data_IF_112587329311
#
_entry.id   IF_112587329311
#
_cell.length_a   1.000
_cell.length_b   1.000
_cell.length_c   1.000
_cell.angle_alpha   90.00
_cell.angle_beta   90.00
_cell.angle_gamma   90.00
#
_symmetry.space_group_name_H-M   'P 1'
#
loop_
_entity.id
_entity.type
_entity.pdbx_description
1 polymer ?
#
# COMPACT_ATOMS: atom_id res chain seq x y z
N UNK A 1 51.71 73.70 33.38
CA UNK A 1 52.85 74.42 32.28
C UNK A 1 52.28 74.15 30.76
N UNK A 2 51.88 75.02 30.21
CA UNK A 2 51.47 75.36 28.53
C UNK A 2 50.23 74.25 28.25
N UNK A 3 49.09 75.18 28.06
CA UNK A 3 48.09 74.92 27.07
C UNK A 3 48.40 75.09 25.83
N UNK A 4 47.82 74.11 25.08
CA UNK A 4 47.24 74.53 23.71
C UNK A 4 45.95 74.15 23.10
N UNK A 5 46.06 74.97 22.48
CA UNK A 5 44.38 75.34 22.26
C UNK A 5 44.42 74.96 20.47
N UNK A 6 43.74 73.98 20.29
CA UNK A 6 43.22 73.07 18.76
C UNK A 6 41.97 74.17 18.59
N UNK A 7 41.51 75.23 17.99
CA UNK A 7 40.72 75.85 17.26
C UNK A 7 39.87 74.70 16.08
N UNK A 8 39.17 73.90 16.05
CA UNK A 8 38.26 73.20 15.13
C UNK A 8 37.35 74.24 14.32
N UNK A 9 37.67 74.49 12.81
CA UNK A 9 37.26 74.71 11.93
C UNK A 9 36.42 74.36 11.75
N UNK A 10 35.04 74.31 11.56
CA UNK A 10 33.57 73.90 11.26
C UNK A 10 33.46 74.26 9.61
N UNK A 11 33.43 73.23 9.02
CA UNK A 11 33.17 73.27 7.10
C UNK A 11 31.85 73.37 7.21
N UNK A 12 31.15 74.03 6.80
CA UNK A 12 29.51 74.05 6.59
C UNK A 12 29.56 73.54 5.31
N UNK A 13 29.26 72.07 4.71
CA UNK A 13 29.01 71.81 2.97
C UNK A 13 27.54 72.22 3.24
N UNK A 14 26.92 72.52 2.18
CA UNK A 14 25.85 72.90 1.66
C UNK A 14 25.61 71.76 0.35
N UNK A 15 24.94 70.88 0.92
CA UNK A 15 24.34 70.02 0.29
C UNK A 15 23.32 70.28 -0.90
N UNK A 16 22.71 70.11 -1.88
CA UNK A 16 21.64 70.59 -2.53
C UNK A 16 20.35 69.43 -2.26
N UNK A 17 19.52 69.84 -1.30
CA UNK A 17 18.20 69.14 -1.93
C UNK A 17 17.77 68.77 -2.74
N UNK A 18 17.82 67.70 -3.40
CA UNK A 18 16.64 67.25 -4.67
C UNK A 18 15.62 67.07 -4.29
N UNK A 19 14.85 67.91 -4.98
CA UNK A 19 12.96 67.93 -4.27
C UNK A 19 12.43 66.97 -5.42
N UNK A 20 12.28 65.89 -4.34
CA UNK A 20 11.50 64.30 -4.63
C UNK A 20 10.45 64.93 -5.31
N UNK A 21 10.33 64.65 -6.76
CA UNK A 21 8.85 64.87 -7.38
C UNK A 21 7.89 63.69 -6.99
N UNK A 22 6.66 64.33 -6.44
CA UNK A 22 6.00 63.49 -5.19
C UNK A 22 5.33 61.93 -6.86
N UNK A 23 4.87 61.02 -5.83
CA UNK A 23 4.83 59.84 -6.54
C UNK A 23 3.47 59.73 -7.65
N UNK A 24 3.47 59.86 -8.77
CA UNK A 24 2.55 59.83 -9.49
C UNK A 24 1.35 59.01 -9.23
N UNK A 25 -0.08 59.64 -8.51
CA UNK A 25 -0.90 58.76 -8.43
C UNK A 25 -1.14 58.33 -9.56
N UNK A 26 -1.49 57.13 -9.15
CA UNK A 26 -1.67 56.08 -10.76
C UNK A 26 -3.01 56.00 -10.38
N UNK A 27 -3.64 56.69 -11.01
CA UNK A 27 -5.37 56.20 -11.35
C UNK A 27 -5.85 54.73 -11.11
N UNK A 28 -6.59 54.69 -10.10
CA UNK A 28 -7.44 53.40 -9.96
C UNK A 28 -7.89 52.84 -11.67
N UNK A 29 -6.78 52.05 -11.85
CA UNK A 29 -6.88 51.11 -13.40
C UNK A 29 -8.58 50.73 -13.47
N UNK A 30 -9.19 51.27 -14.52
CA UNK A 30 -10.53 50.89 -14.91
C UNK A 30 -10.40 49.57 -14.96
N UNK A 31 -11.49 48.76 -14.44
CA UNK A 31 -12.12 47.10 -14.35
C UNK A 31 -11.83 46.82 -15.38
N UNK A 32 -11.17 45.66 -15.75
CA UNK A 32 -11.32 45.37 -17.26
C UNK A 32 -12.99 44.68 -17.87
N UNK A 33 -13.78 45.39 -18.92
CA UNK A 33 -15.15 45.14 -18.97
C UNK A 33 -14.86 43.83 -19.40
N UNK A 34 -14.12 42.97 -19.56
CA UNK A 34 -14.11 41.45 -19.46
C UNK A 34 -14.56 40.89 -18.21
N UNK A 35 -13.60 41.39 -16.64
CA UNK A 35 -13.57 40.58 -16.02
C UNK A 35 -15.13 41.21 -14.97
N UNK A 36 -15.65 42.60 -15.55
CA UNK A 36 -16.74 42.62 -14.96
C UNK A 36 -17.92 42.20 -15.55
N UNK A 37 -17.92 41.58 -16.64
CA UNK A 37 -18.96 40.75 -17.20
C UNK A 37 -18.86 39.83 -16.78
N UNK A 38 -17.94 38.83 -16.48
CA UNK A 38 -17.47 37.84 -15.82
C UNK A 38 -18.15 38.07 -14.37
N UNK A 39 -17.68 38.86 -13.63
CA UNK A 39 -18.33 39.15 -12.01
C UNK A 39 -20.16 39.25 -12.27
N UNK A 40 -20.68 39.40 -13.20
CA UNK A 40 -22.11 39.10 -13.75
C UNK A 40 -22.44 37.67 -13.98
N UNK A 41 -21.40 36.67 -13.98
CA UNK A 41 -22.19 35.60 -14.22
C UNK A 41 -22.08 34.36 -13.13
N UNK A 42 -23.16 34.47 -13.13
CA UNK A 42 -23.44 33.41 -11.47
C UNK A 42 -22.17 32.73 -11.04
N UNK A 43 -21.95 32.23 -10.00
CA UNK A 43 -20.70 31.31 -9.86
C UNK A 43 -21.01 30.15 -9.50
N UNK A 44 -22.40 29.68 -10.46
CA UNK A 44 -22.58 28.14 -10.78
C UNK A 44 -21.84 27.76 -12.31
N UNK A 45 -22.42 28.90 -12.81
CA UNK A 45 -22.18 29.04 -14.12
C UNK A 45 -20.79 29.21 -14.58
N UNK A 46 -20.08 29.73 -13.83
CA UNK A 46 -18.19 30.48 -14.07
C UNK A 46 -17.73 29.21 -13.51
N UNK A 47 -18.21 28.21 -12.77
CA UNK A 47 -17.45 26.65 -12.58
C UNK A 47 -17.79 25.74 -13.47
N UNK A 48 -19.08 25.45 -13.94
CA UNK A 48 -19.61 24.41 -15.08
C UNK A 48 -18.46 24.96 -16.26
N UNK A 49 -18.55 26.38 -16.80
CA UNK A 49 -17.22 27.10 -17.77
C UNK A 49 -16.09 26.52 -17.82
N UNK A 50 -15.79 26.00 -16.23
CA UNK A 50 -14.24 26.09 -16.23
C UNK A 50 -14.18 24.60 -16.35
N UNK A 51 -15.37 23.97 -15.87
CA UNK A 51 -14.82 22.54 -16.13
C UNK A 51 -15.44 22.12 -17.48
N UNK A 52 -15.90 22.73 -18.34
CA UNK A 52 -16.70 22.30 -19.71
C UNK A 52 -15.01 22.61 -20.31
N UNK A 53 -14.33 23.51 -20.20
CA UNK A 53 -13.19 24.08 -20.78
C UNK A 53 -11.60 23.27 -20.34
N UNK A 54 -11.74 22.43 -19.17
CA UNK A 54 -11.53 20.96 -18.99
C UNK A 54 -11.49 20.22 -19.41
N UNK A 55 -12.56 19.85 -20.18
CA UNK A 55 -13.05 18.51 -21.08
C UNK A 55 -12.58 18.93 -22.49
N UNK A 56 -12.33 20.67 -22.99
CA UNK A 56 -12.18 20.18 -24.43
C UNK A 56 -10.57 20.42 -24.52
N UNK A 57 -10.09 20.75 -23.20
CA UNK A 57 -8.22 21.04 -22.80
C UNK A 57 -7.44 22.12 -23.09
N UNK A 58 -8.63 23.31 -23.28
CA UNK A 58 -8.43 24.86 -23.05
C UNK A 58 -8.18 24.79 -21.78
N UNK A 59 -8.46 24.67 -21.21
CA UNK A 59 -8.13 24.95 -19.34
C UNK A 59 -7.71 23.91 -18.58
N UNK A 60 -6.60 24.11 -17.50
CA UNK A 60 -5.81 23.34 -16.97
C UNK A 60 -5.55 23.69 -15.49
N UNK A 61 -6.30 24.73 -15.02
CA UNK A 61 -6.79 25.75 -13.63
C UNK A 61 -7.88 24.79 -12.78
N UNK A 62 -8.09 25.35 -11.68
CA UNK A 62 -8.69 24.90 -10.72
C UNK A 62 -10.41 25.84 -11.05
N UNK A 63 -11.28 24.54 -10.32
CA UNK A 63 -12.73 24.68 -10.92
C UNK A 63 -12.86 26.03 -9.46
N UNK A 64 -12.93 26.96 -9.59
CA UNK A 64 -13.37 27.45 -8.63
C UNK A 64 -14.14 28.86 -8.45
N UNK A 65 -14.68 28.93 -9.89
CA UNK A 65 -15.36 30.01 -10.18
C UNK A 65 -14.58 31.49 -10.59
N UNK A 66 -13.31 30.92 -10.25
CA UNK A 66 -12.86 32.63 -10.49
C UNK A 66 -12.43 32.97 -11.63
N UNK A 67 -12.73 33.67 -12.36
CA UNK A 67 -12.59 34.06 -13.94
C UNK A 67 -11.44 34.91 -14.14
N UNK A 68 -10.25 34.04 -13.48
CA UNK A 68 -8.72 34.90 -13.77
C UNK A 68 -8.03 35.17 -15.39
N UNK A 69 -7.65 35.73 -15.61
CA UNK A 69 -6.89 36.06 -16.66
C UNK A 69 -6.28 34.37 -18.01
N UNK A 70 -6.03 33.41 -17.53
CA UNK A 70 -6.16 32.13 -17.14
C UNK A 70 -6.99 31.54 -18.24
N UNK A 71 -8.29 31.93 -17.55
CA UNK A 71 -9.37 31.11 -17.58
C UNK A 71 -10.29 31.86 -19.08
N UNK A 72 -10.17 33.35 -18.90
CA UNK A 72 -10.57 33.94 -19.78
C UNK A 72 -9.48 33.95 -21.05
N UNK A 73 -8.50 33.94 -21.22
CA UNK A 73 -7.56 33.10 -22.44
C UNK A 73 -7.81 31.78 -22.72
N UNK A 74 -8.11 30.84 -21.78
CA UNK A 74 -8.89 29.53 -22.23
C UNK A 74 -10.17 29.61 -23.09
N UNK A 75 -11.06 30.77 -22.45
CA UNK A 75 -12.49 31.04 -23.18
C UNK A 75 -11.96 31.33 -24.68
N UNK A 76 -10.89 32.24 -24.79
CA UNK A 76 -10.49 32.84 -26.16
C UNK A 76 -9.90 31.88 -27.05
N UNK A 77 -9.31 30.85 -26.73
CA UNK A 77 -8.68 29.55 -27.33
C UNK A 77 -9.64 29.16 -27.96
N UNK A 78 -10.85 28.53 -26.77
CA UNK A 78 -11.95 28.27 -27.63
C UNK A 78 -12.52 28.78 -28.52
N UNK A 79 -13.22 30.15 -28.66
CA UNK A 79 -13.11 30.57 -29.42
C UNK A 79 -13.06 31.14 -30.66
N UNK A 80 -11.12 30.69 -30.86
CA UNK A 80 -10.34 30.87 -31.69
C UNK A 80 -10.95 29.33 -32.56
N UNK A 81 -10.47 28.16 -31.78
CA UNK A 81 -10.90 27.08 -32.17
C UNK A 81 -12.09 26.65 -33.01
N UNK A 82 -13.61 27.49 -32.86
CA UNK A 82 -14.92 27.71 -32.97
C UNK A 82 -14.65 28.12 -34.72
N UNK A 83 -13.47 29.48 -34.87
CA UNK A 83 -13.83 30.61 -35.53
C UNK A 83 -14.25 31.63 -35.36
N UNK A 84 -15.14 32.03 -33.95
CA UNK A 84 -15.40 33.11 -33.61
C UNK A 84 -14.20 34.20 -32.85
N UNK A 85 -15.02 35.28 -33.00
CA UNK A 85 -14.46 36.58 -32.57
C UNK A 85 -13.32 36.14 -30.95
N UNK A 86 -12.56 36.08 -30.75
CA UNK A 86 -11.59 36.07 -28.95
C UNK A 86 -11.99 37.11 -28.41
N UNK A 87 -13.60 37.33 -28.21
CA UNK A 87 -13.86 38.65 -26.63
C UNK A 87 -13.64 37.75 -25.47
N UNK A 88 -13.28 36.79 -25.14
CA UNK A 88 -13.09 35.93 -24.02
C UNK A 88 -14.61 36.09 -22.70
N UNK A 89 -15.50 36.50 -23.53
CA UNK A 89 -16.62 36.30 -23.42
C UNK A 89 -17.90 35.34 -24.08
N UNK A 90 -18.65 33.84 -23.59
CA UNK A 90 -19.38 33.34 -24.05
C UNK A 90 -21.08 34.17 -24.32
N UNK A 91 -21.25 34.10 -25.56
CA UNK A 91 -22.60 33.97 -25.69
C UNK A 91 -23.44 32.61 -25.40
N UNK A 92 -24.55 32.90 -25.90
CA UNK A 92 -25.34 31.75 -25.43
C UNK A 92 -25.20 30.45 -26.16
N UNK A 93 -25.27 30.94 -27.54
CA UNK A 93 -24.75 29.39 -28.55
C UNK A 93 -23.41 29.05 -28.45
N UNK A 94 -22.33 29.76 -28.10
CA UNK A 94 -21.10 29.29 -27.83
C UNK A 94 -21.09 28.60 -26.48
N UNK A 95 -21.80 29.37 -25.45
CA UNK A 95 -22.15 28.60 -23.98
C UNK A 95 -22.37 26.83 -24.36
N UNK A 96 -23.49 26.61 -24.97
CA UNK A 96 -24.37 25.28 -25.21
C UNK A 96 -22.71 24.58 -26.24
N UNK A 97 -22.47 25.44 -27.13
CA UNK A 97 -21.31 24.76 -27.64
C UNK A 97 -20.39 24.03 -27.35
N UNK A 98 -19.71 24.25 -25.81
CA UNK A 98 -18.64 24.31 -25.00
C UNK A 98 -19.08 22.80 -24.08
N UNK A 99 -20.65 23.08 -23.60
CA UNK A 99 -20.99 21.88 -23.18
C UNK A 99 -21.18 21.07 -23.48
N UNK A 100 -21.71 20.96 -24.72
CA UNK A 100 -21.98 19.67 -25.78
C UNK A 100 -20.53 19.33 -26.16
N UNK A 101 -19.54 20.07 -26.67
CA UNK A 101 -18.39 18.77 -26.73
C UNK A 101 -17.31 18.58 -25.32
N UNK A 102 -17.91 19.66 -24.44
CA UNK A 102 -17.47 18.73 -23.17
C UNK A 102 -18.15 17.42 -22.62
N UNK A 103 -19.48 17.31 -22.92
CA UNK A 103 -20.51 16.34 -22.67
C UNK A 103 -20.03 15.13 -23.61
N UNK A 104 -19.93 15.36 -24.88
CA UNK A 104 -19.37 14.15 -25.49
C UNK A 104 -18.07 13.53 -25.30
N UNK A 105 -17.54 13.95 -24.48
CA UNK A 105 -15.96 13.88 -24.15
C UNK A 105 -15.91 13.26 -22.51
N UNK A 106 -16.68 13.29 -21.98
CA UNK A 106 -17.25 12.48 -20.75
C UNK A 106 -17.84 11.43 -21.27
N UNK A 107 -18.77 11.20 -21.64
CA UNK A 107 -19.61 9.92 -22.55
C UNK A 107 -18.57 9.73 -23.12
N UNK A 108 -17.82 9.44 -24.13
CA UNK A 108 -16.54 9.04 -24.94
C UNK A 108 -15.79 8.55 -23.80
N UNK A 109 -14.99 9.30 -22.89
CA UNK A 109 -14.05 8.69 -21.05
C UNK A 109 -15.22 7.42 -20.77
N UNK A 110 -16.09 7.50 -20.81
CA UNK A 110 -16.95 6.66 -19.52
C UNK A 110 -17.23 7.41 -18.06
N UNK A 111 -17.35 9.02 -18.28
CA UNK A 111 -17.22 9.29 -16.80
C UNK A 111 -17.92 9.01 -15.88
N UNK A 112 -17.58 8.84 -14.33
CA UNK A 112 -18.51 8.12 -13.23
C UNK A 112 -17.65 9.13 -12.24
N UNK A 113 -18.35 9.34 -11.45
CA UNK A 113 -18.29 9.75 -9.79
C UNK A 113 -18.46 8.39 -8.85
N UNK A 114 -17.45 8.15 -8.59
CA UNK A 114 -17.19 7.15 -7.94
C UNK A 114 -16.97 7.34 -6.42
N UNK A 115 -17.47 6.50 -5.08
CA UNK A 115 -16.95 6.77 -3.83
C UNK A 115 -16.24 5.47 -3.49
N UNK A 116 -14.86 5.09 -2.97
CA UNK A 116 -13.81 4.44 -3.05
C UNK A 116 -14.24 4.63 -1.58
N UNK A 117 -14.32 3.08 -1.07
CA UNK A 117 -15.16 2.97 0.48
C UNK A 117 -12.99 2.58 1.07
N UNK A 118 -12.42 1.65 0.29
CA UNK A 118 -11.46 1.47 0.41
C UNK A 118 -9.91 2.32 1.09
N UNK A 119 -10.08 3.56 -0.04
CA UNK A 119 -9.38 4.74 0.11
C UNK A 119 -10.01 6.03 1.42
N UNK A 120 -11.31 5.32 0.98
CA UNK A 120 -13.08 6.43 1.58
C UNK A 120 -12.58 8.20 0.92
N UNK A 121 -12.17 7.90 -0.39
CA UNK A 121 -12.21 9.26 -1.68
C UNK A 121 -13.40 8.89 -2.23
N UNK A 122 -13.75 10.14 -2.52
CA UNK A 122 -14.46 10.40 -4.00
C UNK A 122 -13.78 11.18 -5.29
N UNK A 123 -13.64 10.51 -6.12
CA UNK A 123 -12.90 10.81 -7.31
C UNK A 123 -14.08 10.32 -8.87
N UNK A 124 -13.62 11.22 -9.46
CA UNK A 124 -14.13 11.04 -11.19
C UNK A 124 -13.25 9.78 -11.74
N UNK A 125 -13.88 8.95 -12.35
CA UNK A 125 -13.12 8.13 -13.12
C UNK A 125 -13.39 8.00 -14.57
N UNK A 126 -12.60 7.55 -15.38
CA UNK A 126 -12.80 7.52 -16.87
C UNK A 126 -13.18 6.03 -16.84
N UNK A 127 -14.12 5.39 -16.70
CA UNK A 127 -14.81 3.90 -16.55
C UNK A 127 -14.56 3.35 -18.14
N UNK A 128 -14.75 3.96 -19.30
CA UNK A 128 -14.36 3.33 -20.65
C UNK A 128 -12.64 2.86 -20.94
N UNK A 129 -12.21 4.28 -20.04
CA UNK A 129 -10.16 4.14 -20.82
C UNK A 129 -9.76 3.50 -19.28
N UNK A 130 -10.63 3.28 -17.88
CA UNK A 130 -9.91 2.07 -17.02
C UNK A 130 -11.20 1.37 -16.50
N UNK A 131 -11.80 0.31 -17.04
CA UNK A 131 -12.85 -0.54 -16.73
C UNK A 131 -12.47 -1.58 -16.02
N UNK A 132 -11.11 -2.34 -15.36
CA UNK A 132 -10.88 -3.10 -14.97
C UNK A 132 -10.33 -2.25 -13.08
N UNK A 133 -11.15 -2.94 -11.98
CA UNK A 133 -10.95 -2.40 -10.91
C UNK A 133 -10.67 -3.80 -10.11
N UNK A 134 -9.57 -3.35 -9.26
CA UNK A 134 -8.60 -4.28 -8.48
C UNK A 134 -8.42 -3.75 -7.10
N UNK A 135 -8.26 -4.75 -5.90
CA UNK A 135 -7.79 -3.72 -4.82
C UNK A 135 -6.16 -2.97 -4.91
N UNK A 136 -6.30 -2.00 -4.31
CA UNK A 136 -4.67 -1.85 -4.13
C UNK A 136 -3.90 -1.52 -2.94
N UNK A 137 -2.70 -1.75 -2.32
CA UNK A 137 -2.39 -1.94 -1.21
C UNK A 137 -3.47 -1.11 -0.14
N UNK A 138 -3.60 0.10 -0.27
CA UNK A 138 -4.16 1.28 0.55
C UNK A 138 -5.60 1.75 0.21
N UNK A 139 -6.10 1.58 -1.34
CA UNK A 139 -7.20 1.95 -1.53
C UNK A 139 -7.53 1.02 -3.11
N UNK A 140 -7.73 1.44 -4.24
CA UNK A 140 -8.54 0.68 -5.13
C UNK A 140 -7.78 0.93 -6.77
N UNK A 141 -7.32 -0.23 -7.46
CA UNK A 141 -6.61 -0.07 -8.81
C UNK A 141 -7.95 0.15 -9.84
N UNK A 142 -7.67 1.24 -10.55
CA UNK A 142 -8.72 1.21 -11.98
C UNK A 142 -7.72 1.03 -12.71
N UNK A 143 -7.59 0.26 -14.01
CA UNK A 143 -6.79 0.42 -14.84
C UNK A 143 -7.60 -0.39 -16.65
N UNK A 144 -6.99 0.00 -17.47
CA UNK A 144 -6.75 -0.39 -18.67
C UNK A 144 -6.71 -1.78 -18.97
N UNK A 145 -6.98 -2.63 -19.82
CA UNK A 145 -6.53 -3.99 -19.50
C UNK A 145 -5.24 -4.18 -19.91
N UNK A 146 -4.79 -3.47 -21.17
CA UNK A 146 -2.82 -3.60 -21.22
C UNK A 146 -2.35 -2.37 -20.25
N UNK A 147 -2.80 -1.78 -19.21
CA UNK A 147 -2.01 -1.27 -17.97
C UNK A 147 -1.60 0.14 -18.86
N UNK A 148 -1.90 0.83 -19.71
CA UNK A 148 -1.52 2.34 -20.49
C UNK A 148 -2.12 3.42 -19.67
N UNK A 149 -3.16 2.85 -19.11
CA UNK A 149 -4.21 4.11 -17.96
C UNK A 149 -3.87 2.87 -16.70
N UNK A 150 -3.50 3.87 -15.42
CA UNK A 150 -3.46 2.84 -14.22
C UNK A 150 -3.78 4.18 -13.67
N UNK A 151 -4.95 4.10 -12.48
CA UNK A 151 -5.37 5.19 -11.59
C UNK A 151 -5.21 4.02 -10.30
N UNK A 152 -4.72 4.84 -9.17
CA UNK A 152 -4.51 3.96 -7.80
C UNK A 152 -4.82 5.32 -6.35
N UNK A 153 -6.02 4.95 -5.76
CA UNK A 153 -6.71 5.60 -4.41
C UNK A 153 -5.09 5.12 -3.76
N UNK A 154 -5.17 5.65 -2.75
CA UNK A 154 -4.40 5.41 -1.71
C UNK A 154 -4.94 6.57 -0.45
N UNK A 155 -4.71 6.12 1.10
CA UNK A 155 -5.19 6.04 2.52
C UNK A 155 -3.90 5.41 3.17
N UNK A 156 -3.03 6.59 3.60
CA UNK A 156 -2.21 6.31 4.77
C UNK A 156 -2.54 7.15 6.15
N UNK A 157 -2.88 5.95 6.83
CA UNK A 157 -2.87 6.20 8.74
C UNK A 157 -2.10 5.73 9.30
N UNK A 158 -0.91 6.03 9.21
CA UNK A 158 0.40 5.45 10.31
C UNK A 158 0.43 6.19 11.13
N UNK A 159 1.14 6.26 12.46
CA UNK A 159 1.11 7.62 13.04
C UNK A 159 2.50 8.42 12.42
N UNK A 160 2.24 9.46 12.56
CA UNK A 160 3.02 10.41 11.98
C UNK A 160 3.30 10.79 10.08
N UNK A 161 2.09 10.11 9.85
CA UNK A 161 1.72 10.44 8.29
C UNK A 161 1.35 11.80 8.10
N UNK A 162 2.55 12.47 7.40
CA UNK A 162 2.49 13.71 6.69
C UNK A 162 2.35 13.71 4.99
N UNK A 163 1.92 14.76 4.45
CA UNK A 163 1.74 15.08 3.49
C UNK A 163 3.53 15.12 2.83
N UNK A 164 4.33 15.92 3.49
CA UNK A 164 5.85 15.89 3.63
C UNK A 164 6.45 14.20 3.62
N UNK A 165 6.32 13.68 4.68
CA UNK A 165 6.83 11.56 4.49
C UNK A 165 6.08 11.30 3.21
N UNK A 166 4.84 11.80 2.80
CA UNK A 166 4.20 11.12 1.73
C UNK A 166 4.84 11.26 0.13
N UNK A 167 5.16 13.05 0.34
CA UNK A 167 6.13 13.27 -0.74
C UNK A 167 7.61 12.73 -1.29
N UNK A 168 8.33 12.86 0.16
CA UNK A 168 9.48 12.37 -0.06
C UNK A 168 9.60 10.34 -0.35
N UNK A 169 8.60 10.00 -0.02
CA UNK A 169 8.26 8.35 -0.77
C UNK A 169 7.70 7.84 -2.24
N UNK A 170 7.04 8.97 -2.34
CA UNK A 170 6.74 9.11 -3.76
C UNK A 170 8.12 9.75 -4.88
N UNK A 171 8.63 10.74 -4.50
CA UNK A 171 10.31 10.91 -5.11
C UNK A 171 11.26 9.44 -4.94
N UNK A 172 11.23 8.96 -4.26
CA UNK A 172 11.57 7.76 -4.23
C UNK A 172 11.65 6.56 -5.21
N UNK A 173 10.27 6.67 -5.88
CA UNK A 173 9.71 5.28 -6.92
C UNK A 173 10.87 5.34 -8.13
N UNK A 174 10.99 4.53 -8.28
CA UNK A 174 12.12 3.93 -9.78
C UNK A 174 11.38 4.67 -10.85
N UNK A 175 12.55 5.35 -11.21
CA UNK A 175 12.16 5.87 -12.61
C UNK A 175 11.54 7.33 -12.68
N UNK A 176 11.17 7.89 -11.15
CA UNK A 176 10.53 9.17 -11.37
C UNK A 176 10.96 10.10 -11.67
N UNK A 177 10.82 11.20 -12.67
CA UNK A 177 10.95 12.56 -12.80
C UNK A 177 10.50 13.20 -12.58
N UNK A 178 10.33 14.26 -11.18
CA UNK A 178 8.88 15.44 -11.09
C UNK A 178 9.85 16.54 -12.03
N UNK A 179 8.99 16.95 -12.84
CA UNK A 179 8.19 18.20 -13.55
C UNK A 179 7.59 19.34 -12.75
N UNK A 180 6.68 19.07 -12.18
CA UNK A 180 6.48 19.99 -11.10
C UNK A 180 5.80 19.10 -9.38
N UNK A 181 5.51 20.36 -8.63
CA UNK A 181 5.58 19.81 -7.50
C UNK A 181 5.33 21.30 -6.61
N UNK A 182 3.78 21.10 -5.42
CA UNK A 182 3.44 21.83 -4.63
C UNK A 182 2.71 21.12 -3.67
N UNK A 183 3.41 21.87 -2.64
CA UNK A 183 2.70 20.93 -1.13
C UNK A 183 2.75 22.65 -0.51
N UNK A 184 1.22 22.41 -0.05
CA UNK A 184 0.85 23.51 0.55
C UNK A 184 -0.21 23.29 1.53
N UNK A 185 0.06 23.88 2.66
CA UNK A 185 -1.66 23.57 3.72
C UNK A 185 -1.62 22.22 4.36
N UNK A 186 -2.78 21.84 3.44
CA UNK A 186 -3.39 20.40 3.64
C UNK A 186 -3.18 19.85 1.89
N UNK A 187 -2.76 20.14 1.00
CA UNK A 187 -2.41 19.15 -0.08
C UNK A 187 -1.09 19.22 -0.31
N UNK A 188 -1.23 18.43 -1.39
CA UNK A 188 0.08 18.09 -2.05
C UNK A 188 -0.34 17.53 -3.45
N UNK A 189 0.17 18.45 -4.92
CA UNK A 189 0.40 18.08 -5.90
C UNK A 189 1.60 17.57 -6.60
N UNK A 190 1.68 16.94 -7.54
CA UNK A 190 2.75 16.15 -8.19
C UNK A 190 3.21 15.77 -9.61
N UNK A 191 3.58 15.51 -10.20
CA UNK A 191 3.52 15.93 -11.58
C UNK A 191 5.11 15.55 -12.34
N UNK A 192 5.01 14.40 -13.50
CA UNK A 192 6.35 14.38 -13.99
C UNK A 192 6.11 13.17 -14.80
N UNK A 193 7.43 11.98 -15.14
CA UNK A 193 7.33 11.22 -15.56
C UNK A 193 7.65 10.25 -15.00
N UNK A 194 7.10 8.80 -15.42
CA UNK A 194 7.96 7.65 -14.76
C UNK A 194 8.26 6.98 -15.74
N UNK A 195 9.55 6.46 -16.15
CA UNK A 195 10.06 5.89 -17.09
C UNK A 195 9.91 6.49 -18.29
N UNK A 196 8.61 6.05 -19.54
CA UNK A 196 8.41 6.44 -20.56
C UNK A 196 6.59 7.37 -20.48
N UNK A 197 6.60 7.09 -19.48
CA UNK A 197 5.07 7.33 -18.60
C UNK A 197 5.05 8.39 -18.09
N UNK A 198 3.93 9.46 -18.04
CA UNK A 198 3.18 10.99 -17.41
C UNK A 198 2.92 10.15 -15.75
N UNK A 199 3.14 10.69 -15.37
CA UNK A 199 2.46 10.64 -13.76
C UNK A 199 1.87 11.94 -13.20
N UNK A 200 0.91 11.29 -12.03
CA UNK A 200 -0.25 12.69 -12.02
C UNK A 200 -0.14 11.89 -10.18
N UNK A 201 0.08 13.20 -9.24
CA UNK A 201 -0.41 12.71 -7.91
C UNK A 201 -1.50 13.91 -7.51
N UNK A 202 -2.23 13.50 -6.89
CA UNK A 202 -2.94 14.65 -5.92
C UNK A 202 -3.40 13.83 -4.23
N UNK A 203 -3.36 14.62 -3.52
CA UNK A 203 -3.13 14.26 -1.79
C UNK A 203 -3.32 15.42 -1.22
N UNK A 204 -4.37 14.70 0.01
CA UNK A 204 -5.11 15.78 1.04
C UNK A 204 -4.35 15.41 2.21
N UNK A 205 -4.01 15.71 3.61
CA UNK A 205 -4.00 15.43 5.07
C UNK A 205 -5.04 16.05 5.81
N UNK A 206 -5.94 14.99 6.86
CA UNK A 206 -7.19 15.66 7.46
C UNK A 206 -7.00 15.01 8.82
N UNK A 207 -7.93 15.10 9.25
CA UNK A 207 -8.16 14.71 10.59
C UNK A 207 -9.65 13.69 10.69
N UNK A 208 -10.45 13.06 9.94
CA UNK A 208 -11.57 12.79 9.96
C UNK A 208 -12.22 11.98 11.40
N UNK A 209 -11.49 11.25 12.09
CA UNK A 209 -11.93 10.71 12.95
C UNK A 209 -10.81 11.05 14.55
N UNK A 210 -10.13 12.62 14.20
CA UNK A 210 -8.85 12.96 15.61
C UNK A 210 -8.13 12.48 15.11
N UNK A 211 -7.22 11.08 14.41
CA UNK A 211 -6.19 10.46 13.83
C UNK A 211 -5.99 11.47 12.28
N UNK A 212 -4.63 11.90 12.34
CA UNK A 212 -4.11 12.51 10.93
C UNK A 212 -4.42 11.11 10.31
N UNK A 213 -4.31 11.18 9.05
CA UNK A 213 -4.74 10.80 7.51
C UNK A 213 -3.92 11.44 6.52
N UNK A 214 -3.54 10.92 5.44
CA UNK A 214 -3.47 11.23 4.39
C UNK A 214 -4.19 10.46 2.94
N UNK A 215 -5.18 11.22 2.38
CA UNK A 215 -5.84 10.70 1.33
C UNK A 215 -5.41 10.97 -0.68
N UNK A 216 -5.03 9.96 -1.66
CA UNK A 216 -4.90 10.37 -2.51
C UNK A 216 -5.26 10.12 -3.91
N UNK A 217 -4.52 10.46 -4.80
CA UNK A 217 -4.73 9.37 -6.28
C UNK A 217 -3.68 9.18 -7.01
N UNK A 218 -3.05 8.56 -7.72
CA UNK A 218 -2.24 8.51 -8.29
C UNK A 218 -2.61 7.62 -9.66
N UNK A 219 -2.65 8.45 -10.83
CA UNK A 219 -2.95 8.38 -12.37
C UNK A 219 -1.54 8.43 -12.64
N UNK A 220 -1.45 7.25 -13.63
CA UNK A 220 -0.02 6.88 -14.21
C UNK A 220 -0.53 6.76 -16.24
N UNK A 221 0.49 6.92 -17.22
CA UNK A 221 -0.51 6.53 -18.48
C UNK A 221 0.61 6.86 -19.07
N UNK A 222 0.52 6.37 -20.42
CA UNK A 222 1.56 6.33 -21.31
C UNK A 222 1.34 7.68 -22.39
N UNK A 223 2.58 8.41 -22.53
CA UNK A 223 2.67 9.73 -23.23
C UNK A 223 2.01 9.66 -24.48
N UNK A 224 1.44 8.54 -25.27
CA UNK A 224 1.21 8.05 -26.59
C UNK A 224 -0.60 8.82 -26.17
N UNK A 225 -0.85 8.36 -24.86
CA UNK A 225 -2.08 8.64 -24.64
C UNK A 225 -2.59 10.46 -24.25
N UNK A 226 -1.50 11.07 -23.89
CA UNK A 226 -1.53 12.62 -23.51
C UNK A 226 -2.61 13.13 -23.98
N UNK A 227 -2.87 13.20 -25.42
CA UNK A 227 -4.18 14.03 -26.21
C UNK A 227 -5.44 13.74 -25.36
N UNK A 228 -5.41 12.75 -24.79
CA UNK A 228 -6.53 12.17 -24.10
C UNK A 228 -6.83 12.37 -22.48
N UNK A 229 -5.89 11.99 -22.02
CA UNK A 229 -5.75 11.89 -20.38
C UNK A 229 -4.69 13.18 -20.04
N UNK A 230 -4.12 13.89 -20.81
CA UNK A 230 -3.94 15.50 -20.01
C UNK A 230 -5.12 16.02 -19.24
N UNK A 231 -6.29 16.25 -20.11
CA UNK A 231 -7.66 16.76 -19.90
C UNK A 231 -8.63 15.87 -18.61
N UNK A 232 -8.54 14.69 -19.04
CA UNK A 232 -9.26 13.83 -18.19
C UNK A 232 -8.38 14.19 -16.69
N UNK A 233 -7.22 14.15 -16.50
CA UNK A 233 -6.15 13.66 -15.31
C UNK A 233 -6.59 15.45 -14.21
N UNK A 234 -6.53 16.77 -15.49
CA UNK A 234 -7.14 17.63 -14.61
C UNK A 234 -8.40 17.46 -14.26
N UNK A 235 -9.48 17.03 -15.00
CA UNK A 235 -10.93 16.88 -14.60
C UNK A 235 -10.64 15.74 -13.41
N UNK A 236 -10.48 15.00 -13.10
CA UNK A 236 -10.37 14.09 -11.99
C UNK A 236 -9.84 15.30 -10.85
N UNK A 237 -8.55 15.57 -10.52
CA UNK A 237 -7.77 16.56 -10.13
C UNK A 237 -8.50 17.08 -9.73
N UNK A 238 -9.57 17.77 -10.03
CA UNK A 238 -11.23 18.66 -9.73
C UNK A 238 -11.99 18.12 -8.99
N UNK A 239 -12.56 17.11 -9.41
CA UNK A 239 -13.57 15.97 -9.04
C UNK A 239 -12.77 15.09 -7.47
N UNK A 240 -11.50 15.00 -7.81
CA UNK A 240 -11.27 14.63 -5.93
C UNK A 240 -10.91 15.31 -4.95
N UNK A 241 -11.67 14.61 -3.88
CA UNK A 241 -12.71 14.78 -2.62
C UNK A 241 -11.71 13.83 -1.37
N UNK A 242 -10.75 14.09 -0.71
CA UNK A 242 -10.15 13.14 -0.28
C UNK A 242 -10.96 12.92 1.28
N UNK A 243 -11.85 13.50 1.78
CA UNK A 243 -12.79 13.58 2.62
C UNK A 243 -14.04 14.03 2.22
N UNK A 244 -14.88 13.61 1.36
CA UNK A 244 -16.04 13.50 1.30
C UNK A 244 -16.94 13.21 1.85
N UNK A 245 -18.12 14.09 2.36
CA UNK A 245 -19.35 13.38 3.37
C UNK A 245 -19.66 12.34 3.25
N UNK A 246 -19.93 11.28 4.42
CA UNK A 246 -20.82 10.47 3.67
C UNK A 246 -20.05 9.30 3.47
N UNK A 247 -18.67 9.77 3.10
CA UNK A 247 -17.80 8.02 2.82
C UNK A 247 -17.23 7.23 3.95
N UNK A 248 -17.53 6.36 4.66
CA UNK A 248 -16.69 5.98 5.52
C UNK A 248 -15.99 5.04 5.07
N UNK A 249 -14.40 5.36 5.76
CA UNK A 249 -13.35 4.13 5.19
C UNK A 249 -13.81 2.62 5.50
N UNK A 250 -13.69 1.32 4.54
CA UNK A 250 -13.62 0.68 4.96
C UNK A 250 -12.86 -0.03 5.70
N UNK A 251 -13.47 -0.92 6.63
CA UNK A 251 -12.63 -1.33 7.52
C UNK A 251 -10.90 -1.87 7.05
N UNK A 252 -9.79 -1.82 7.53
CA UNK A 252 -8.71 -1.93 6.60
C UNK A 252 -9.27 -3.98 6.69
N UNK A 253 -8.84 -4.98 5.45
CA UNK A 253 -8.64 -5.92 5.59
C UNK A 253 -7.93 -6.41 6.02
N UNK A 254 -7.62 -6.62 7.18
CA UNK A 254 -6.14 -7.26 8.35
C UNK A 254 -6.22 -8.54 7.77
N UNK A 255 -4.73 -8.76 6.74
CA UNK A 255 -4.71 -9.94 6.75
C UNK A 255 -3.80 -10.70 7.85
N UNK A 256 -3.94 -11.22 8.83
CA UNK A 256 -3.95 -11.90 9.49
C UNK A 256 -2.73 -13.39 8.90
N UNK A 257 -1.26 -12.35 9.10
CA UNK A 257 -0.28 -13.77 8.98
C UNK A 257 0.40 -14.47 9.89
N UNK A 258 0.09 -15.62 10.01
CA UNK A 258 0.37 -16.74 10.89
C UNK A 258 1.56 -17.82 10.40
N UNK A 259 2.76 -17.75 11.36
CA UNK A 259 4.13 -18.52 11.34
C UNK A 259 4.04 -19.57 12.36
N UNK A 260 4.30 -20.99 11.30
CA UNK A 260 4.85 -22.18 11.76
C UNK A 260 6.03 -22.89 11.34
N UNK A 261 5.99 -23.75 11.74
CA UNK A 261 7.14 -24.30 11.13
C UNK A 261 6.24 -25.99 10.58
N UNK A 262 7.31 -26.22 9.28
CA UNK A 262 6.90 -27.39 8.51
C UNK A 262 8.22 -27.96 8.32
N UNK A 263 7.72 -29.41 8.08
CA UNK A 263 9.00 -30.61 8.29
C UNK A 263 9.23 -31.00 6.98
N UNK A 264 10.01 -31.12 6.21
CA UNK A 264 10.31 -31.82 5.00
C UNK A 264 10.32 -33.27 5.23
N UNK A 265 8.86 -34.06 4.27
CA UNK A 265 9.02 -35.49 4.62
C UNK A 265 9.00 -36.17 3.62
N UNK A 266 9.08 -35.65 2.30
CA UNK A 266 9.14 -36.39 1.06
C UNK A 266 10.12 -35.39 -0.14
N UNK A 267 10.89 -36.35 -0.26
CA UNK A 267 11.72 -35.40 -1.66
C UNK A 267 11.05 -35.16 -2.53
N UNK A 268 9.79 -34.91 -3.06
CA UNK A 268 9.25 -34.47 -4.08
C UNK A 268 8.03 -33.53 -3.75
N UNK A 269 8.91 -32.85 -2.70
CA UNK A 269 8.18 -31.50 -1.71
C UNK A 269 7.25 -31.37 -1.07
N UNK A 270 7.09 -32.60 0.10
CA UNK A 270 5.64 -32.87 0.69
C UNK A 270 6.42 -32.51 1.95
N UNK A 271 5.80 -31.37 2.58
CA UNK A 271 5.98 -30.71 3.88
C UNK A 271 4.95 -30.99 5.22
N UNK A 272 5.07 -31.79 5.98
CA UNK A 272 4.00 -32.02 6.93
C UNK A 272 4.20 -30.64 7.93
N UNK A 273 3.44 -29.92 8.82
CA UNK A 273 2.73 -29.13 9.34
C UNK A 273 1.49 -29.44 10.17
N UNK A 274 1.60 -28.54 11.66
CA UNK A 274 0.23 -28.04 12.23
C UNK A 274 -0.67 -28.11 11.43
N UNK A 275 -1.81 -28.79 11.36
CA UNK A 275 -3.17 -28.33 10.80
C UNK A 275 -4.08 -26.70 11.15
N UNK A 276 -3.77 -26.05 12.11
CA UNK A 276 -4.05 -25.41 12.62
C UNK A 276 -3.46 -24.10 12.04
N UNK A 277 -2.23 -24.63 11.89
CA UNK A 277 -1.86 -23.28 11.40
C UNK A 277 -1.84 -23.06 9.65
N UNK A 278 -2.36 -23.99 9.28
CA UNK A 278 -2.58 -23.81 8.07
C UNK A 278 -4.35 -23.75 7.66
N UNK A 279 -5.24 -23.61 8.42
CA UNK A 279 -6.26 -23.72 8.40
C UNK A 279 -7.21 -22.38 8.07
N UNK A 280 -7.92 -22.28 6.94
CA UNK A 280 -8.49 -20.57 6.46
C UNK A 280 -7.59 -20.05 5.93
N UNK A 281 -6.34 -20.69 5.24
CA UNK A 281 -5.38 -19.52 4.75
C UNK A 281 -5.37 -19.45 3.17
N UNK A 282 -5.71 -18.55 2.68
CA UNK A 282 -5.69 -18.21 1.37
C UNK A 282 -4.60 -18.31 0.59
N UNK A 283 -3.58 -18.01 1.16
CA UNK A 283 -2.23 -18.48 0.44
C UNK A 283 -1.49 -19.44 1.52
N UNK A 284 -0.33 -20.18 1.32
CA UNK A 284 0.38 -20.70 2.11
C UNK A 284 1.74 -20.80 1.30
N UNK A 285 2.70 -20.42 1.98
CA UNK A 285 3.99 -20.16 1.41
C UNK A 285 5.14 -20.86 2.66
N UNK A 286 6.03 -21.57 1.72
CA UNK A 286 7.37 -22.12 2.74
C UNK A 286 8.35 -21.44 2.11
N UNK A 287 8.85 -21.12 3.09
CA UNK A 287 10.09 -19.81 2.96
C UNK A 287 11.10 -20.90 2.23
N UNK A 288 11.92 -20.45 1.21
CA UNK A 288 13.20 -21.25 0.78
C UNK A 288 12.47 -22.33 -0.46
N UNK A 289 11.32 -22.52 -0.13
CA UNK A 289 11.03 -23.40 -1.39
C UNK A 289 9.42 -22.92 -2.28
N UNK A 290 8.65 -22.05 -1.66
CA UNK A 290 8.04 -21.35 -2.84
C UNK A 290 6.25 -21.52 -2.12
N UNK A 291 4.93 -21.51 -3.16
CA UNK A 291 3.80 -22.00 -2.70
C UNK A 291 3.26 -22.97 -2.21
N UNK A 292 2.63 -23.43 -1.80
CA UNK A 292 2.52 -24.81 -1.15
C UNK A 292 0.55 -24.47 -1.19
N UNK A 293 0.17 -26.35 -1.79
CA UNK A 293 -1.28 -26.20 -1.41
C UNK A 293 -1.11 -27.52 0.14
N UNK A 294 -2.75 -27.40 0.66
CA UNK A 294 -2.52 -28.40 1.15
C UNK A 294 -3.11 -29.54 0.93
N UNK A 295 -2.78 -30.98 1.04
CA UNK A 295 -3.01 -31.87 -0.05
C UNK A 295 -3.99 -33.00 0.93
N UNK A 296 -3.34 -32.95 1.99
CA UNK A 296 -4.38 -33.74 3.21
C UNK A 296 -4.41 -33.15 4.56
N UNK A 297 -5.17 -33.93 5.29
CA UNK A 297 -5.03 -33.05 6.65
C UNK A 297 -5.79 -34.24 7.78
N UNK A 298 -5.54 -34.35 8.70
CA UNK A 298 -5.88 -34.82 9.88
C UNK A 298 -6.56 -34.42 10.96
N UNK A 299 -7.79 -34.32 11.58
CA UNK A 299 -8.14 -33.50 12.51
C UNK A 299 -8.17 -34.39 14.00
N UNK A 300 -7.72 -35.48 13.80
CA UNK A 300 -7.89 -36.09 15.10
C UNK A 300 -6.31 -35.75 15.63
N UNK A 301 -5.11 -36.10 14.60
CA UNK A 301 -4.24 -35.78 14.82
C UNK A 301 -3.82 -34.51 14.82
N UNK A 302 -4.17 -33.97 13.82
CA UNK A 302 -4.14 -32.09 13.98
C UNK A 302 -2.62 -32.19 12.78
N UNK A 303 -2.02 -33.08 12.01
CA UNK A 303 -1.80 -32.71 11.13
C UNK A 303 -2.24 -32.31 9.90
N UNK A 304 -1.41 -31.45 9.00
CA UNK A 304 -1.64 -31.39 7.60
C UNK A 304 -0.32 -31.49 6.66
N UNK A 305 -0.84 -31.91 5.50
CA UNK A 305 0.39 -31.99 4.52
C UNK A 305 0.06 -31.05 3.52
N UNK A 306 1.06 -30.53 3.44
CA UNK A 306 1.42 -29.45 2.09
C UNK A 306 2.03 -30.06 1.34
N UNK A 307 2.10 -29.65 -0.16
CA UNK A 307 2.72 -29.84 -1.46
C UNK A 307 2.77 -28.41 -2.02
N UNK A 308 4.53 -28.58 -2.21
CA UNK A 308 5.42 -27.45 -2.89
C UNK A 308 5.69 -28.22 -4.30
N UNK A 309 5.00 -27.37 -4.78
CA UNK A 309 5.12 -28.10 -6.88
C UNK A 309 6.78 -27.62 -7.08
N UNK A 310 7.38 -28.41 -7.55
CA UNK A 310 8.43 -27.67 -8.69
C UNK A 310 9.86 -28.16 -7.42
N UNK A 311 9.70 -27.98 -6.30
CA UNK A 311 10.58 -28.50 -5.32
C UNK A 311 11.27 -29.38 -5.73
N UNK A 312 12.30 -29.17 -6.04
CA UNK A 312 13.53 -30.69 -6.36
C UNK A 312 14.80 -30.58 -4.92
N UNK A 313 15.63 -31.50 -4.69
CA UNK A 313 16.61 -31.84 -4.36
C UNK A 313 16.37 -31.80 -2.41
N UNK A 314 15.47 -31.85 -2.45
CA UNK A 314 14.93 -32.36 -0.91
C UNK A 314 15.57 -32.97 0.03
N UNK A 315 15.49 -32.76 1.11
CA UNK A 315 16.41 -34.10 1.84
C UNK A 315 15.28 -34.22 3.32
N UNK A 316 14.59 -35.27 3.04
CA UNK A 316 13.11 -35.61 3.87
C UNK A 316 13.99 -36.33 4.75
N UNK A 317 13.52 -35.69 6.81
CA UNK A 317 13.40 -36.08 7.69
C UNK A 317 13.36 -37.78 7.52
N UNK A 318 14.00 -38.13 8.40
CA UNK A 318 13.97 -39.72 8.51
C UNK A 318 13.59 -39.60 9.99
N UNK A 319 12.30 -41.35 9.48
CA UNK A 319 11.29 -41.30 10.86
C UNK A 319 11.91 -41.94 12.04
N UNK A 320 11.54 -41.74 13.02
CA UNK A 320 11.97 -42.98 14.04
C UNK A 320 10.86 -43.64 14.03
N UNK A 321 11.57 -44.75 14.62
CA UNK A 321 10.21 -46.13 14.70
C UNK A 321 9.53 -46.18 16.10
N UNK A 322 10.23 -45.02 17.20
CA UNK A 322 9.25 -44.74 18.40
C UNK A 322 9.25 -43.36 18.65
N UNK A 323 8.65 -42.98 19.50
CA UNK A 323 8.89 -41.47 20.39
C UNK A 323 9.22 -41.68 21.53
N UNK A 324 10.69 -41.18 21.96
CA UNK A 324 11.22 -41.61 23.38
C UNK A 324 10.43 -40.86 24.13
N UNK A 325 9.75 -41.41 25.20
CA UNK A 325 9.23 -41.01 26.52
C UNK A 325 10.30 -40.64 27.16
N UNK A 326 10.00 -39.85 28.55
CA UNK A 326 10.65 -38.40 30.19
C UNK A 326 12.19 -38.80 29.34
N UNK A 327 12.40 -38.65 28.24
CA UNK A 327 13.83 -38.35 27.40
C UNK A 327 14.11 -36.54 27.25
N UNK A 328 15.30 -36.61 27.39
CA UNK A 328 15.55 -35.19 26.35
C UNK A 328 15.71 -35.22 25.16
N UNK A 329 14.86 -34.49 24.20
CA UNK A 329 15.22 -34.21 23.09
C UNK A 329 15.47 -32.73 22.53
N UNK A 330 15.95 -32.94 21.02
CA UNK A 330 16.18 -31.65 20.49
C UNK A 330 14.62 -31.32 19.33
N UNK A 331 14.26 -29.86 19.77
CA UNK A 331 13.53 -29.60 18.61
C UNK A 331 13.91 -28.78 18.01
N UNK A 332 13.47 -28.73 16.83
CA UNK A 332 13.80 -27.99 15.48
C UNK A 332 13.01 -27.26 14.47
N UNK A 333 13.17 -25.88 14.50
CA UNK A 333 11.91 -25.42 14.18
C UNK A 333 12.32 -23.99 14.17
N UNK A 334 11.56 -22.88 13.78
CA UNK A 334 11.62 -22.23 13.48
C UNK A 334 10.44 -20.86 13.42
N UNK A 335 11.47 -20.31 15.07
CA UNK A 335 10.16 -19.28 15.75
C UNK A 335 9.71 -18.14 15.22
N UNK A 336 8.83 -16.83 15.15
CA UNK A 336 8.34 -16.11 15.02
C UNK A 336 9.40 -14.89 14.63
N UNK A 337 9.01 -14.67 13.66
CA UNK A 337 9.72 -13.80 12.62
C UNK A 337 10.31 -12.47 14.08
N UNK A 338 8.92 -11.75 14.77
CA UNK A 338 9.25 -10.88 15.93
C UNK A 338 10.12 -11.45 16.95
N UNK A 339 10.69 -12.53 17.01
CA UNK A 339 11.72 -13.04 17.93
C UNK A 339 13.33 -13.12 17.47
N UNK A 340 13.16 -12.49 15.99
CA UNK A 340 14.35 -12.52 15.11
C UNK A 340 14.83 -11.85 14.34
N UNK A 341 14.23 -10.35 14.82
CA UNK A 341 14.06 -9.45 14.01
C UNK A 341 13.77 -9.41 12.64
N UNK A 342 12.89 -9.96 12.46
CA UNK A 342 12.66 -10.28 10.51
C UNK A 342 12.70 -11.54 9.96
N UNK A 343 14.20 -12.03 10.75
CA UNK A 343 14.72 -13.25 10.44
C UNK A 343 14.01 -14.87 10.34
N UNK A 344 14.31 -15.53 9.35
CA UNK A 344 13.77 -16.85 8.82
C UNK A 344 15.11 -17.70 9.88
N UNK A 345 15.96 -18.00 10.51
CA UNK A 345 17.00 -18.89 10.85
C UNK A 345 16.18 -19.89 11.91
N UNK A 346 16.34 -21.19 11.51
CA UNK A 346 16.40 -22.53 11.88
C UNK A 346 16.70 -22.91 12.84
N UNK A 347 16.44 -22.32 14.31
CA UNK A 347 16.79 -22.98 15.63
C UNK A 347 16.55 -24.50 15.90
N UNK A 348 17.91 -24.96 17.18
CA UNK A 348 17.45 -25.85 18.02
C UNK A 348 17.37 -25.72 19.53
N UNK A 349 16.06 -26.26 20.08
CA UNK A 349 16.08 -25.80 21.49
C UNK A 349 16.05 -27.34 22.16
N UNK A 350 16.42 -27.90 23.32
CA UNK A 350 16.58 -28.62 24.29
C UNK A 350 15.13 -28.91 25.49
N UNK A 351 14.32 -28.99 24.92
CA UNK A 351 13.36 -30.11 25.84
C UNK A 351 13.40 -31.14 26.23
N UNK A 352 12.13 -31.68 27.05
CA UNK A 352 12.19 -32.59 27.56
C UNK A 352 10.68 -33.34 27.30
N UNK A 353 10.78 -34.62 26.72
CA UNK A 353 8.98 -34.86 26.53
C UNK A 353 8.56 -35.22 27.92
N UNK A 354 7.73 -35.02 28.72
CA UNK A 354 7.02 -35.05 29.93
C UNK A 354 5.80 -35.93 29.66
N UNK A 355 5.56 -37.12 30.09
CA UNK A 355 4.08 -37.45 29.99
C UNK A 355 3.00 -37.35 31.32
N UNK A 356 1.92 -36.73 30.88
CA UNK A 356 0.65 -36.53 31.78
C UNK A 356 -0.42 -37.38 31.36
N UNK A 357 -1.39 -37.47 32.12
CA UNK A 357 -2.26 -38.18 31.90
C UNK A 357 -3.09 -38.37 30.45
N UNK A 358 -2.67 -37.41 29.67
CA UNK A 358 -3.96 -36.38 28.69
C UNK A 358 -2.91 -36.65 27.18
N UNK A 359 -1.75 -36.55 27.44
CA UNK A 359 -0.51 -36.34 26.37
C UNK A 359 1.02 -36.32 26.94
N UNK A 360 1.91 -36.72 25.59
CA UNK A 360 2.74 -36.23 25.97
C UNK A 360 3.17 -34.75 25.31
N UNK A 361 3.87 -33.39 26.28
CA UNK A 361 4.08 -32.94 26.09
C UNK A 361 5.93 -32.02 26.24
N UNK A 362 5.95 -30.70 25.73
CA UNK A 362 7.46 -30.57 25.77
C UNK A 362 7.36 -29.51 27.00
N UNK A 363 8.41 -29.64 28.07
CA UNK A 363 8.85 -28.86 28.74
C UNK A 363 10.36 -28.19 28.49
N UNK A 364 10.91 -26.99 28.33
CA UNK A 364 10.45 -26.23 28.91
C UNK A 364 8.94 -25.87 27.13
N UNK A 365 7.70 -25.09 27.39
CA UNK A 365 7.17 -24.90 26.39
C UNK A 365 7.88 -24.20 25.11
N UNK A 366 7.85 -24.77 24.07
CA UNK A 366 8.58 -23.38 22.92
C UNK A 366 7.54 -22.25 22.85
N UNK A 367 8.49 -21.27 22.14
CA UNK A 367 7.66 -19.89 21.64
C UNK A 367 7.27 -20.13 20.31
N UNK A 368 5.93 -19.25 20.29
CA UNK A 368 5.42 -18.98 18.36
C UNK A 368 6.39 -19.22 17.60
N UNK A 369 5.66 -19.60 16.52
CA UNK A 369 6.19 -20.36 15.66
C UNK A 369 6.80 -21.86 15.45
N UNK A 370 6.74 -22.28 16.19
CA UNK A 370 6.96 -23.69 16.89
C UNK A 370 6.37 -24.69 16.42
N UNK A 371 4.68 -24.41 16.72
CA UNK A 371 3.68 -25.28 15.94
C UNK A 371 4.12 -26.05 14.38
N UNK A 372 4.24 -27.35 14.47
CA UNK A 372 4.54 -28.31 13.40
C UNK A 372 5.91 -28.11 13.63
N UNK A 373 6.86 -28.01 14.69
CA UNK A 373 8.26 -27.85 14.61
C UNK A 373 8.79 -29.71 15.00
N UNK A 374 10.14 -29.58 14.43
CA UNK A 374 10.54 -31.70 14.46
C UNK A 374 11.06 -31.54 15.80
N UNK A 375 10.56 -32.72 16.40
CA UNK A 375 11.14 -33.26 17.47
C UNK A 375 12.40 -34.87 17.39
N UNK A 376 13.31 -34.45 17.41
CA UNK A 376 14.00 -35.03 16.92
C UNK A 376 14.89 -35.91 18.14
N UNK A 377 15.33 -37.31 17.84
CA UNK A 377 15.63 -38.18 18.83
C UNK A 377 17.22 -37.76 18.57
N UNK A 378 17.91 -38.30 19.96
CA UNK A 378 19.12 -38.76 19.71
C UNK A 378 20.38 -39.04 18.68
N UNK A 379 19.62 -39.86 17.72
CA UNK A 379 19.98 -39.96 16.33
C UNK A 379 19.91 -39.51 15.31
N UNK A 380 18.76 -38.15 15.78
CA UNK A 380 18.72 -37.43 14.65
C UNK A 380 17.80 -37.44 13.64
N UNK A 381 16.91 -38.42 14.08
CA UNK A 381 15.33 -39.14 13.45
C UNK A 381 14.18 -38.09 14.39
N UNK A 382 13.44 -37.83 13.35
CA UNK A 382 12.20 -37.58 13.70
C UNK A 382 11.30 -38.54 14.36
N UNK A 383 11.17 -37.69 15.98
CA UNK A 383 10.37 -38.86 16.86
C UNK A 383 9.17 -38.22 16.89
N UNK A 384 9.08 -37.21 16.53
CA UNK A 384 7.18 -36.65 16.54
C UNK A 384 7.35 -34.90 16.21
N UNK A 385 6.01 -34.46 16.36
CA UNK A 385 6.25 -33.33 15.61
C UNK A 385 5.65 -32.55 17.08
N UNK A 386 5.84 -31.10 17.43
CA UNK A 386 5.44 -30.23 18.17
C UNK A 386 4.59 -29.13 17.46
N UNK A 387 2.93 -29.47 18.58
CA UNK A 387 1.56 -28.53 18.52
C UNK A 387 1.78 -27.67 19.34
N UNK A 388 1.52 -26.30 19.14
CA UNK A 388 1.46 -25.57 20.02
C UNK A 388 -0.20 -25.52 20.34
N UNK A 389 -0.76 -25.62 21.74
CA UNK A 389 -2.07 -25.40 22.03
C UNK A 389 -2.21 -24.33 23.10
N UNK A 390 -3.22 -23.83 22.48
CA UNK A 390 -3.59 -22.97 24.09
C UNK A 390 -4.35 -23.16 24.34
N UNK A 391 -4.49 -23.37 26.08
CA UNK A 391 -5.49 -24.32 26.64
C UNK A 391 -6.46 -23.19 26.91
N UNK A 392 -7.66 -23.84 26.61
CA UNK A 392 -8.93 -22.64 27.11
C UNK A 392 -9.76 -23.20 28.40
N UNK A 393 -9.10 -22.35 29.14
CA UNK A 393 -9.35 -22.58 30.79
C UNK A 393 -10.87 -21.19 30.99
N UNK A 394 -11.74 -21.60 31.79
CA UNK A 394 -12.49 -20.91 32.03
C UNK A 394 -12.20 -19.89 32.91
N UNK A 395 -11.46 -18.94 33.22
CA UNK A 395 -10.92 -18.30 34.38
C UNK A 395 -9.65 -17.50 33.99
N UNK A 396 -9.63 -16.12 34.81
CA UNK A 396 -9.16 -14.98 34.54
C UNK A 396 -7.70 -15.10 34.45
N UNK A 397 -6.78 -15.16 33.56
CA UNK A 397 -5.48 -15.17 33.40
C UNK A 397 -5.09 -15.68 31.98
N UNK A 398 -4.14 -15.10 31.29
CA UNK A 398 -3.53 -16.00 30.13
C UNK A 398 -2.86 -17.16 30.73
N UNK A 399 -3.28 -18.35 30.25
CA UNK A 399 -2.59 -19.75 30.08
C UNK A 399 -1.52 -19.89 29.34
N UNK A 400 -0.29 -19.98 30.23
CA UNK A 400 0.53 -20.75 29.23
C UNK A 400 0.91 -21.21 28.10
N UNK A 401 1.10 -21.46 26.87
CA UNK A 401 0.45 -22.34 25.93
C UNK A 401 1.65 -23.58 25.79
N UNK A 402 0.54 -24.58 25.72
CA UNK A 402 1.25 -26.08 26.21
C UNK A 402 1.78 -26.49 24.36
N UNK A 403 3.09 -27.29 24.71
CA UNK A 403 3.52 -27.92 23.43
C UNK A 403 3.38 -29.40 23.39
N UNK A 404 1.91 -29.89 22.90
CA UNK A 404 1.76 -31.85 22.98
C UNK A 404 2.49 -31.74 21.75
N UNK A 405 3.20 -33.44 21.71
CA UNK A 405 4.32 -34.12 20.75
C UNK A 405 3.25 -35.00 20.25
N UNK A 406 3.12 -34.69 18.74
CA UNK A 406 2.08 -35.95 17.70
C UNK A 406 3.51 -36.73 17.37
N UNK A 407 3.16 -38.25 18.13
CA UNK A 407 3.81 -39.16 17.60
C UNK A 407 4.43 -39.85 16.49
N UNK A 408 6.01 -40.17 16.20
CA UNK A 408 6.31 -40.61 14.91
C UNK A 408 5.55 -41.75 14.88
N UNK A 409 4.71 -42.42 15.60
CA UNK A 409 3.83 -44.20 14.88
C UNK A 409 2.43 -42.61 13.82
N UNK A 410 1.82 -41.93 14.72
CA UNK A 410 0.76 -41.17 14.20
C UNK A 410 1.30 -40.51 13.01
N UNK A 411 2.42 -39.93 13.27
CA UNK A 411 3.08 -39.52 12.03
C UNK A 411 3.14 -40.27 10.31
N UNK A 412 3.97 -41.45 11.03
CA UNK A 412 3.76 -42.79 9.93
C UNK A 412 2.42 -43.20 9.05
N UNK A 413 1.33 -43.45 10.03
CA UNK A 413 0.01 -43.70 9.69
C UNK A 413 -0.10 -42.53 8.94
N UNK A 414 -0.43 -41.48 8.93
CA UNK A 414 -0.91 -39.98 7.98
C UNK A 414 -0.07 -40.31 7.11
N UNK A 415 1.38 -40.02 6.64
CA UNK A 415 1.92 -40.65 5.44
C UNK A 415 1.45 -41.90 4.61
N UNK A 416 1.05 -42.73 5.29
CA UNK A 416 1.03 -43.80 5.01
C UNK A 416 -0.50 -44.38 4.04
N UNK A 417 -1.19 -43.28 5.02
CA UNK A 417 -2.66 -43.10 4.45
C UNK A 417 -2.66 -42.16 3.05
N UNK A 418 -1.82 -41.81 2.87
CA UNK A 418 -2.00 -40.60 1.81
C UNK A 418 -0.85 -40.74 0.95
N UNK A 419 0.29 -42.22 1.06
CA UNK A 419 0.95 -42.52 0.17
C UNK A 419 2.01 -41.77 -0.18
N UNK A 420 2.59 -40.56 1.07
CA UNK A 420 3.95 -40.35 0.43
C UNK A 420 5.07 -41.28 1.53
N UNK A 421 5.93 -41.91 0.68
CA UNK A 421 7.04 -42.31 1.27
C UNK A 421 7.96 -41.56 1.84
N UNK A 422 8.29 -42.39 3.24
CA UNK A 422 9.04 -42.15 4.36
C UNK A 422 10.37 -42.99 4.26
N UNK A 423 11.10 -42.35 4.83
CA UNK A 423 12.23 -43.62 4.94
C UNK A 423 12.75 -43.44 6.74
N UNK A 424 13.42 -45.05 6.50
CA UNK A 424 13.71 -45.38 8.50
C UNK A 424 15.43 -45.39 8.26
N UNK A 425 15.86 -45.28 6.85
CA UNK A 425 17.78 -44.95 7.24
C UNK A 425 18.33 -44.16 7.90
N UNK A 426 19.25 -44.70 8.09
CA UNK A 426 20.42 -43.97 9.17
C UNK A 426 20.14 -42.48 9.06
N UNK A 427 19.98 -41.63 9.71
CA UNK A 427 19.94 -40.02 10.09
C UNK A 427 21.32 -38.77 10.15
N UNK A 428 21.55 -38.31 10.17
CA UNK A 428 22.52 -37.70 9.81
C UNK A 428 23.13 -36.13 11.02
N UNK A 429 22.26 -36.45 11.69
CA UNK A 429 22.19 -35.63 12.74
C UNK A 429 21.83 -34.04 13.14
N UNK A 430 21.94 -33.46 14.18
CA UNK A 430 21.13 -32.27 13.98
C UNK A 430 20.93 -30.96 13.15
N UNK A 431 22.12 -31.17 12.55
CA UNK A 431 22.75 -29.77 11.17
C UNK A 431 21.58 -30.42 10.08
N UNK A 432 21.89 -31.88 9.47
CA UNK A 432 21.18 -32.23 8.77
C UNK A 432 19.42 -32.07 8.49
N UNK A 433 18.97 -32.26 10.18
CA UNK A 433 17.37 -31.78 10.20
C UNK A 433 17.57 -30.32 10.15
N UNK A 434 17.92 -29.62 10.36
CA UNK A 434 17.71 -28.00 10.35
C UNK A 434 17.95 -27.48 8.81
N UNK A 435 18.66 -28.80 7.83
CA UNK A 435 18.06 -28.38 6.22
C UNK A 435 16.57 -29.12 5.69
N UNK A 436 16.00 -29.99 6.89
CA UNK A 436 14.31 -30.40 6.44
C UNK A 436 13.38 -29.60 7.16
N UNK A 437 13.61 -28.67 7.78
CA UNK A 437 13.31 -27.60 8.62
C UNK A 437 12.56 -26.54 7.69
N UNK A 438 11.73 -26.07 7.15
CA UNK A 438 11.21 -24.16 7.24
C UNK A 438 9.80 -23.78 7.58
N UNK A 439 10.24 -22.72 7.61
CA UNK A 439 9.11 -21.85 7.78
C UNK A 439 7.93 -21.96 6.86
N UNK A 440 6.89 -21.99 7.59
CA UNK A 440 5.26 -22.02 6.84
C UNK A 440 4.71 -20.73 7.33
N UNK A 441 4.23 -20.20 6.34
CA UNK A 441 3.79 -18.53 6.04
C UNK A 441 2.19 -18.95 5.77
N UNK A 442 1.37 -18.71 6.93
CA UNK A 442 -0.14 -18.78 5.98
C UNK A 442 -0.59 -17.22 6.07
N UNK A 443 -1.47 -17.08 5.48
CA UNK A 443 -1.90 -15.35 4.75
C UNK A 443 -3.97 -16.01 5.04
N UNK A 444 -4.70 -15.12 6.34
CA UNK A 444 -5.43 -15.71 6.16
C UNK A 444 -6.25 -14.21 6.05
N UNK A 445 -7.78 -13.97 5.46
CA UNK A 445 -8.90 -12.74 5.70
C UNK A 445 -8.54 -12.52 7.18
#
# INVERSE_FOLDING_TARGET
>A
MRLFALMSLALVVALPVCAQTPPATRKPAQPDPVAQAWAAVPPGDRKSIQSDLIWTGDYNGLVNGELGARAIASVKAFQKAQGARETGLLNAQQRAALAAAATARQEAAGWTIVDDPASATRLGVPARLAPQTTPAKTGSRFASAAGDVVIETFRISEPGATLQSVLEQLKKEPGRRTDYEVLRGDFLVMSGLQGARKFYVRAQAGMPSGSAEVRGVTIVYEQAMSRVMDPITVAMSSAFAAFPAGVVAAAPVRRKVEYATGIVVGASGHVLTDRQATDGCQVITVEGLGPAERVADDKDTELALLRVFGAGDLSPLVLATETPSGADVTLVGVPDPQQQDGGGAVVAARPRIVITAAAAVLEPAPGPGFSGAAVIDGRGRLAGMAQLKIPIVAGPGPTAPQAVVVPAASIRDFLDRHRVGWSAATASGIEAAKLSVARVICVRK
#
